data_IF_180820257750
#
_entry.id   IF_180820257750
#
_cell.length_a   1.000
_cell.length_b   1.000
_cell.length_c   1.000
_cell.angle_alpha   90.00
_cell.angle_beta   90.00
_cell.angle_gamma   90.00
#
_symmetry.space_group_name_H-M   'P 1'
#
loop_
_entity.id
_entity.type
_entity.pdbx_description
1 polymer ?
#
# COMPACT_ATOMS: atom_id res chain seq x y z
N UNK A 1 -67.75 -23.88 23.77
CA UNK A 1 -66.80 -24.76 22.70
C UNK A 1 -65.54 -23.79 23.13
N UNK A 2 -64.89 -23.68 23.98
CA UNK A 2 -63.14 -23.25 23.56
C UNK A 2 -62.09 -23.92 22.76
N UNK A 3 -61.92 -23.19 21.92
CA UNK A 3 -61.18 -23.60 21.05
C UNK A 3 -59.61 -23.04 21.77
N UNK A 4 -58.55 -24.21 22.21
CA UNK A 4 -57.72 -24.04 22.36
C UNK A 4 -56.36 -23.58 21.06
N UNK A 5 -55.83 -22.98 21.00
CA UNK A 5 -54.85 -22.79 20.04
C UNK A 5 -53.62 -23.46 20.58
N UNK A 6 -53.34 -24.71 20.26
CA UNK A 6 -51.35 -25.08 20.62
C UNK A 6 -50.13 -24.40 19.78
N UNK A 7 -50.34 -23.04 19.91
CA UNK A 7 -49.00 -22.68 19.30
C UNK A 7 -47.57 -23.47 19.66
N UNK A 8 -46.70 -24.25 18.68
CA UNK A 8 -45.71 -24.82 18.46
C UNK A 8 -45.08 -24.20 18.17
N UNK A 9 -44.19 -23.70 18.92
CA UNK A 9 -42.77 -23.07 18.83
C UNK A 9 -41.93 -23.69 18.40
N UNK A 10 -41.60 -23.74 16.84
CA UNK A 10 -40.25 -24.08 16.44
C UNK A 10 -39.02 -23.79 16.59
N UNK A 11 -38.51 -23.89 17.75
CA UNK A 11 -37.15 -23.50 17.93
C UNK A 11 -36.39 -24.08 17.10
N UNK A 12 -35.71 -22.80 16.11
CA UNK A 12 -34.68 -23.20 15.07
C UNK A 12 -33.41 -22.60 16.07
N UNK A 13 -33.33 -24.16 16.37
CA UNK A 13 -31.35 -24.50 17.20
C UNK A 13 -30.47 -23.61 15.82
N UNK A 14 -30.09 -22.67 16.19
CA UNK A 14 -28.98 -22.43 15.14
C UNK A 14 -27.61 -23.06 15.38
N UNK A 15 -27.46 -23.99 14.33
CA UNK A 15 -26.47 -24.98 14.78
C UNK A 15 -25.06 -24.22 15.56
N UNK A 16 -24.61 -24.50 16.88
CA UNK A 16 -23.35 -24.80 17.25
C UNK A 16 -22.30 -24.41 16.60
N UNK A 17 -21.53 -23.33 16.94
CA UNK A 17 -20.25 -23.04 15.82
C UNK A 17 -19.05 -24.21 16.31
N UNK A 18 -18.92 -25.34 15.35
CA UNK A 18 -18.10 -25.58 15.33
C UNK A 18 -16.59 -25.64 15.68
N UNK A 19 -15.81 -26.41 16.41
CA UNK A 19 -14.76 -25.58 17.25
C UNK A 19 -13.44 -27.16 16.08
N UNK A 20 -12.74 -26.88 15.76
CA UNK A 20 -11.80 -28.00 14.74
C UNK A 20 -10.31 -27.44 15.47
N UNK A 21 -10.37 -28.32 17.10
CA UNK A 21 -8.94 -28.07 17.55
C UNK A 21 -7.50 -28.30 16.86
N UNK A 22 -6.52 -27.90 16.37
CA UNK A 22 -5.23 -28.18 16.27
C UNK A 22 -4.27 -28.87 17.25
N UNK A 23 -4.15 -30.20 17.29
CA UNK A 23 -3.89 -31.16 17.96
C UNK A 23 -2.37 -31.50 17.56
N UNK A 24 -2.07 -31.13 16.59
CA UNK A 24 -0.53 -31.44 15.99
C UNK A 24 0.11 -29.67 15.38
N UNK A 25 1.24 -29.44 16.36
CA UNK A 25 1.94 -28.03 15.70
C UNK A 25 2.58 -28.74 14.39
N UNK A 26 1.90 -28.99 13.07
CA UNK A 26 2.27 -29.47 11.69
C UNK A 26 1.51 -29.20 10.65
N UNK A 27 1.78 -28.64 9.20
CA UNK A 27 0.88 -28.20 8.45
C UNK A 27 -0.14 -29.33 8.46
N UNK A 28 -0.36 -30.49 8.32
CA UNK A 28 -0.85 -31.26 8.42
C UNK A 28 -1.96 -31.45 9.71
N UNK A 29 -1.35 -31.05 10.26
CA UNK A 29 -2.53 -30.77 11.83
C UNK A 29 -3.26 -29.09 12.00
N UNK A 30 -3.03 -28.46 11.23
CA UNK A 30 -3.45 -27.17 11.20
C UNK A 30 -4.48 -27.51 9.85
N UNK A 31 -4.08 -28.23 8.61
CA UNK A 31 -5.02 -28.43 7.34
C UNK A 31 -5.71 -29.37 8.22
N UNK A 32 -6.07 -30.30 8.77
CA UNK A 32 -6.91 -31.15 9.07
C UNK A 32 -7.66 -30.48 9.76
N UNK A 33 -7.59 -29.41 10.83
CA UNK A 33 -8.40 -28.72 12.07
C UNK A 33 -9.09 -27.96 10.80
N UNK A 34 -9.02 -27.31 9.82
CA UNK A 34 -9.47 -26.30 8.53
C UNK A 34 -10.40 -27.21 7.77
N UNK A 35 -10.12 -28.94 7.19
CA UNK A 35 -10.45 -29.16 6.81
C UNK A 35 -11.85 -29.78 7.62
N UNK A 36 -11.65 -30.72 8.76
CA UNK A 36 -12.79 -30.86 9.37
C UNK A 36 -13.81 -29.92 9.88
N UNK A 37 -13.85 -28.70 9.46
CA UNK A 37 -14.48 -27.66 10.24
C UNK A 37 -15.26 -27.38 8.83
N UNK A 38 -14.41 -26.79 7.62
CA UNK A 38 -15.42 -27.19 6.10
C UNK A 38 -16.07 -28.94 5.58
N UNK A 39 -15.79 -29.75 6.01
CA UNK A 39 -17.36 -30.67 6.57
C UNK A 39 -18.11 -30.57 7.05
N UNK A 40 -17.87 -30.19 8.20
CA UNK A 40 -18.71 -29.63 9.26
C UNK A 40 -20.09 -28.72 8.70
N UNK A 41 -19.29 -28.10 7.16
CA UNK A 41 -20.48 -27.00 6.96
C UNK A 41 -19.87 -25.49 7.36
N UNK A 42 -18.58 -25.80 8.06
CA UNK A 42 -18.12 -24.14 8.86
C UNK A 42 -17.51 -24.09 10.35
N UNK A 43 -16.68 -23.76 10.34
CA UNK A 43 -16.90 -23.46 11.91
C UNK A 43 -15.12 -22.32 12.31
N UNK A 44 -14.75 -23.12 13.73
CA UNK A 44 -13.18 -21.99 14.23
C UNK A 44 -12.46 -23.31 14.01
N UNK A 45 -11.41 -23.16 13.24
CA UNK A 45 -9.95 -23.97 13.45
C UNK A 45 -9.38 -22.96 13.89
N UNK A 46 -9.23 -23.78 15.23
CA UNK A 46 -8.43 -23.04 16.63
C UNK A 46 -7.20 -23.57 16.99
N UNK A 47 -5.73 -22.38 16.96
CA UNK A 47 -4.74 -22.88 16.61
C UNK A 47 -4.25 -22.23 18.44
N UNK A 48 -4.23 -23.25 19.26
CA UNK A 48 -3.46 -23.50 20.67
C UNK A 48 -2.16 -22.12 20.59
N UNK A 49 -2.01 -21.79 21.68
CA UNK A 49 -0.49 -21.23 22.03
C UNK A 49 0.39 -21.94 21.73
N UNK A 50 1.53 -21.86 20.69
CA UNK A 50 2.56 -22.68 20.47
C UNK A 50 2.97 -22.01 19.11
N UNK A 51 4.46 -22.75 18.95
CA UNK A 51 4.99 -22.30 17.91
C UNK A 51 4.87 -23.81 16.57
N UNK A 52 4.35 -23.29 15.29
CA UNK A 52 3.98 -24.03 14.39
C UNK A 52 4.71 -23.69 13.38
N UNK A 53 5.97 -24.47 12.83
CA UNK A 53 6.51 -24.42 11.77
C UNK A 53 6.00 -25.09 10.32
N UNK A 54 5.40 -24.42 9.63
CA UNK A 54 4.51 -24.91 8.29
C UNK A 54 5.08 -24.71 7.10
N UNK A 55 4.37 -25.58 6.10
CA UNK A 55 4.18 -25.48 4.81
C UNK A 55 2.91 -24.96 4.46
N UNK A 56 2.27 -24.54 3.11
CA UNK A 56 1.35 -24.07 2.74
C UNK A 56 -0.06 -24.45 3.42
N UNK A 57 -1.03 -23.70 4.23
CA UNK A 57 -2.28 -23.87 4.29
C UNK A 57 -3.09 -23.69 3.88
N UNK A 58 -4.14 -24.10 3.83
CA UNK A 58 -5.55 -23.83 2.52
C UNK A 58 -7.02 -23.17 3.07
N UNK A 59 -6.94 -22.18 3.11
CA UNK A 59 -8.77 -21.94 3.70
C UNK A 59 -9.57 -22.53 3.03
N UNK A 60 -10.75 -22.69 3.67
CA UNK A 60 -12.04 -23.55 3.16
C UNK A 60 -12.98 -22.67 3.03
N UNK A 61 -14.15 -22.89 2.49
CA UNK A 61 -15.77 -22.51 2.41
C UNK A 61 -15.92 -22.29 4.19
N UNK A 62 -16.44 -21.30 4.77
CA UNK A 62 -17.07 -20.88 5.81
C UNK A 62 -16.14 -21.10 7.20
N UNK A 63 -14.96 -21.57 6.90
CA UNK A 63 -13.76 -21.47 7.85
C UNK A 63 -13.30 -19.95 8.18
N UNK A 64 -13.01 -20.11 10.02
CA UNK A 64 -12.14 -19.04 10.38
C UNK A 64 -10.83 -19.50 10.78
N UNK A 65 -9.83 -19.58 10.61
CA UNK A 65 -8.71 -19.83 11.00
C UNK A 65 -8.35 -18.58 12.33
N UNK A 66 -8.57 -19.18 13.63
CA UNK A 66 -7.96 -18.55 14.68
C UNK A 66 -7.23 -19.36 15.38
N UNK A 67 -5.65 -17.72 15.54
CA UNK A 67 -4.68 -17.69 16.48
C UNK A 67 -5.09 -16.99 17.67
N UNK A 68 -4.82 -18.16 18.57
CA UNK A 68 -4.81 -17.73 19.70
C UNK A 68 -3.69 -16.36 20.55
N UNK A 69 -3.89 -15.96 21.48
CA UNK A 69 -2.39 -15.22 21.82
C UNK A 69 -1.48 -16.16 22.35
N UNK A 70 -0.05 -15.79 22.02
CA UNK A 70 0.76 -16.67 21.98
C UNK A 70 1.21 -17.90 20.70
N UNK A 71 -0.13 -18.00 19.98
CA UNK A 71 0.16 -19.02 18.86
C UNK A 71 0.77 -18.32 18.39
N UNK A 72 1.94 -18.87 17.20
CA UNK A 72 2.78 -18.44 16.01
C UNK A 72 3.08 -19.54 14.57
N UNK A 73 2.51 -19.09 13.42
CA UNK A 73 2.72 -19.84 12.69
C UNK A 73 3.62 -19.01 11.49
N UNK A 74 4.46 -20.25 11.83
CA UNK A 74 5.92 -19.66 10.89
C UNK A 74 5.75 -20.24 9.74
N UNK A 75 6.37 -19.64 9.10
CA UNK A 75 7.27 -20.13 7.48
C UNK A 75 7.95 -20.95 7.32
N UNK A 76 7.90 -22.45 6.92
CA UNK A 76 9.10 -23.10 6.86
C UNK A 76 9.83 -22.83 5.89
N UNK A 77 11.57 -23.24 6.24
CA UNK A 77 12.66 -22.49 5.78
C UNK A 77 12.93 -23.60 4.83
N UNK A 78 12.08 -24.71 5.15
CA UNK A 78 12.95 -26.41 4.38
C UNK A 78 12.09 -26.21 3.32
N UNK A 79 12.68 -26.20 1.96
CA UNK A 79 12.57 -26.63 0.40
C UNK A 79 11.18 -27.53 -0.21
N UNK A 80 11.54 -28.27 0.78
CA UNK A 80 10.81 -29.33 0.57
C UNK A 80 9.13 -29.46 1.30
N UNK A 81 8.89 -28.63 1.75
CA UNK A 81 7.70 -28.36 2.69
C UNK A 81 6.92 -27.33 1.77
N UNK A 82 7.24 -27.06 0.94
CA UNK A 82 6.59 -26.30 -0.53
C UNK A 82 6.35 -27.27 -1.76
N UNK A 83 5.10 -27.51 -1.95
CA UNK A 83 5.36 -28.21 -3.38
C UNK A 83 4.85 -26.76 -4.66
N UNK A 84 4.95 -27.44 -5.29
CA UNK A 84 4.89 -26.19 -6.72
C UNK A 84 3.27 -26.18 -7.05
N UNK A 85 3.36 -24.31 -7.37
CA UNK A 85 2.05 -23.89 -7.54
C UNK A 85 1.72 -23.22 -5.57
N UNK A 86 2.16 -23.49 -4.95
CA UNK A 86 1.61 -23.08 -3.08
C UNK A 86 2.50 -21.55 -3.39
N UNK A 87 2.09 -20.20 -3.34
CA UNK A 87 1.95 -18.92 -3.48
C UNK A 87 2.45 -18.90 -1.98
N UNK A 88 1.91 -18.80 -1.22
CA UNK A 88 2.10 -18.29 -0.03
C UNK A 88 1.74 -19.30 1.60
N UNK A 89 2.31 -18.94 2.58
CA UNK A 89 1.72 -19.77 3.82
C UNK A 89 0.49 -19.99 4.28
N UNK A 90 -0.52 -18.88 4.02
CA UNK A 90 -2.12 -19.01 3.83
C UNK A 90 -2.49 -18.47 2.57
N UNK A 91 -3.22 -19.45 2.10
CA UNK A 91 -3.67 -19.39 1.04
C UNK A 91 -5.12 -19.38 0.95
N UNK A 92 -5.91 -18.77 -0.05
CA UNK A 92 -7.46 -19.29 -0.68
C UNK A 92 -7.26 -18.74 -1.72
N UNK A 93 -8.41 -19.62 -2.71
CA UNK A 93 -8.62 -19.90 -4.13
C UNK A 93 -10.08 -20.29 -4.59
N UNK A 94 -10.82 -19.47 -4.84
CA UNK A 94 -12.65 -19.37 -5.07
C UNK A 94 -13.18 -19.95 -3.73
N UNK A 95 -12.86 -18.87 -2.93
CA UNK A 95 -13.88 -19.72 -1.45
C UNK A 95 -14.49 -17.94 -1.00
N UNK A 96 -15.49 -18.25 0.15
CA UNK A 96 -16.01 -17.81 0.48
C UNK A 96 -16.37 -17.65 2.20
N UNK A 97 -16.55 -16.48 2.47
CA UNK A 97 -17.23 -16.29 3.58
C UNK A 97 -15.70 -17.46 4.71
N UNK A 98 -14.64 -16.22 4.43
CA UNK A 98 -13.58 -16.84 5.64
C UNK A 98 -12.77 -15.78 6.37
N UNK A 99 -12.37 -16.26 7.46
CA UNK A 99 -11.23 -15.42 8.08
C UNK A 99 -10.30 -15.83 8.34
N UNK A 100 -9.47 -15.03 9.11
CA UNK A 100 -8.21 -15.09 10.05
C UNK A 100 -8.50 -14.11 10.94
N UNK A 101 -7.90 -14.85 12.07
CA UNK A 101 -8.43 -13.48 13.12
C UNK A 101 -7.88 -14.32 14.32
N UNK A 102 -7.70 -13.18 15.93
CA UNK A 102 -7.49 -13.66 16.83
C UNK A 102 -6.26 -12.77 17.54
N UNK A 103 -5.32 -13.25 18.17
CA UNK A 103 -4.40 -12.32 19.23
C UNK A 103 -2.89 -13.01 18.79
N UNK A 104 -2.88 -13.76 17.79
CA UNK A 104 -1.95 -14.61 17.53
C UNK A 104 -0.88 -13.91 16.23
N UNK A 105 0.22 -14.56 15.68
CA UNK A 105 1.29 -14.54 15.19
C UNK A 105 1.67 -15.21 13.66
N UNK A 106 1.82 -14.37 12.86
CA UNK A 106 1.92 -15.03 11.37
C UNK A 106 3.09 -14.46 10.92
N UNK A 107 4.01 -15.47 10.66
CA UNK A 107 5.46 -14.96 10.46
C UNK A 107 6.46 -15.58 9.36
N UNK A 108 6.74 -14.74 8.55
CA UNK A 108 7.17 -14.86 7.12
C UNK A 108 8.53 -15.41 6.87
N UNK A 109 9.02 -15.09 7.97
CA UNK A 109 10.83 -15.43 8.77
C UNK A 109 11.80 -14.95 7.44
N UNK A 110 11.47 -13.84 6.63
CA UNK A 110 12.32 -13.31 5.75
C UNK A 110 13.80 -13.34 6.54
N UNK A 111 14.15 -13.90 5.60
CA UNK A 111 15.82 -13.43 5.51
C UNK A 111 16.46 -12.50 4.58
N UNK A 112 17.40 -12.25 4.76
CA UNK A 112 18.00 -10.82 3.97
C UNK A 112 19.38 -10.73 3.88
N UNK A 113 20.16 -11.01 2.90
CA UNK A 113 21.69 -11.03 2.85
C UNK A 113 22.17 -9.59 1.90
N UNK A 114 22.96 -8.66 2.21
CA UNK A 114 23.50 -8.11 1.79
C UNK A 114 24.92 -7.93 0.66
N UNK A 115 24.07 -7.15 -0.29
CA UNK A 115 25.19 -7.15 -1.33
C UNK A 115 25.28 -5.93 -2.07
N UNK A 116 27.09 -5.49 -2.76
CA UNK A 116 26.81 -4.57 -3.43
C UNK A 116 26.22 -4.24 -4.93
N UNK A 117 25.39 -3.39 -5.28
CA UNK A 117 24.50 -3.71 -6.56
C UNK A 117 25.66 -3.67 -7.96
N UNK A 118 25.15 -4.46 -8.39
CA UNK A 118 26.35 -4.89 -9.88
C UNK A 118 25.16 -4.66 -10.59
N UNK A 119 25.28 -2.93 -11.42
CA UNK A 119 24.77 -2.33 -12.81
C UNK A 119 23.89 -1.53 -12.20
N UNK A 120 22.98 -1.09 -13.22
CA UNK A 120 21.76 0.07 -13.10
C UNK A 120 20.32 -1.10 -12.62
N UNK A 121 19.75 -0.55 -11.87
CA UNK A 121 18.07 -1.17 -11.82
C UNK A 121 17.64 0.24 -12.74
N UNK A 122 17.28 0.00 -13.87
CA UNK A 122 16.28 0.91 -14.98
C UNK A 122 15.73 1.42 -13.99
N UNK A 123 14.36 1.22 -13.11
CA UNK A 123 13.62 1.49 -12.19
C UNK A 123 14.05 2.73 -11.52
N UNK A 124 15.38 2.60 -10.52
CA UNK A 124 16.49 3.80 -10.28
C UNK A 124 17.24 4.53 -10.72
N UNK A 125 17.55 3.90 -11.78
CA UNK A 125 18.94 4.47 -12.63
C UNK A 125 19.04 6.05 -12.13
N UNK A 126 17.87 7.45 -12.33
CA UNK A 126 18.12 8.07 -11.67
C UNK A 126 18.33 8.38 -10.89
N UNK A 127 18.24 7.97 -9.76
CA UNK A 127 18.72 7.91 -8.00
C UNK A 127 19.67 7.59 -7.96
N UNK A 128 19.94 6.11 -8.68
CA UNK A 128 21.24 5.62 -8.65
C UNK A 128 22.45 6.93 -8.81
N UNK A 129 22.32 7.42 -9.81
CA UNK A 129 22.91 7.91 -10.33
C UNK A 129 23.66 9.49 -9.62
N UNK A 130 22.37 10.26 -8.75
CA UNK A 130 22.33 11.33 -7.90
C UNK A 130 23.59 10.60 -6.63
N UNK A 131 22.78 9.56 -6.30
CA UNK A 131 23.82 8.86 -5.03
C UNK A 131 25.37 8.58 -5.30
N UNK A 132 25.55 7.91 -6.29
CA UNK A 132 27.41 7.98 -7.15
C UNK A 132 27.57 9.52 -6.76
N UNK A 133 26.91 10.27 -7.85
CA UNK A 133 27.86 11.48 -7.23
C UNK A 133 27.82 11.90 -6.01
N UNK A 134 26.87 12.18 -5.50
CA UNK A 134 27.35 12.54 -3.91
C UNK A 134 28.31 11.31 -3.27
N UNK A 135 28.84 10.41 -3.63
CA UNK A 135 29.45 9.70 -3.47
C UNK A 135 29.01 8.75 -1.86
N UNK A 136 27.63 8.50 -2.75
CA UNK A 136 27.09 7.53 -1.42
C UNK A 136 26.85 6.13 -2.11
N UNK A 137 27.74 5.16 -1.09
CA UNK A 137 27.56 3.96 -1.60
C UNK A 137 26.24 3.04 -1.47
N UNK A 138 25.94 2.29 -2.71
CA UNK A 138 24.78 1.90 -3.31
C UNK A 138 24.98 0.30 -2.27
N UNK A 139 23.87 -0.06 -1.25
CA UNK A 139 24.03 -1.52 -0.72
C UNK A 139 22.36 -1.70 -1.33
N UNK A 140 22.58 -2.88 -1.57
CA UNK A 140 20.72 -3.57 -1.56
C UNK A 140 20.95 -5.16 -0.96
N UNK A 141 19.59 -4.86 0.09
CA UNK A 141 19.59 -6.53 0.46
C UNK A 141 18.71 -7.33 -0.80
N UNK A 142 19.31 -8.25 -0.80
CA UNK A 142 18.42 -9.72 -1.36
C UNK A 142 17.82 -10.34 -0.74
N UNK A 143 16.87 -10.84 -0.58
CA UNK A 143 15.93 -11.95 0.00
C UNK A 143 16.76 -13.11 -0.53
N UNK A 144 16.84 -14.04 0.59
CA UNK A 144 17.77 -15.65 0.65
C UNK A 144 16.52 -16.52 1.22
N UNK A 145 16.57 -17.73 1.26
CA UNK A 145 15.74 -18.75 1.61
C UNK A 145 14.90 -18.92 1.15
N UNK A 146 13.58 -19.71 1.64
CA UNK A 146 12.26 -19.77 0.99
C UNK A 146 11.54 -18.23 0.93
N UNK A 147 11.22 -18.03 -0.54
CA UNK A 147 10.36 -16.60 -0.51
C UNK A 147 9.18 -17.05 -1.07
N UNK A 148 8.01 -16.83 -0.16
CA UNK A 148 6.46 -17.16 -0.29
C UNK A 148 5.77 -15.70 0.47
N UNK A 149 4.69 -15.49 -0.25
CA UNK A 149 3.80 -14.70 0.69
C UNK A 149 3.41 -15.07 2.11
N UNK A 150 3.45 -14.27 2.84
CA UNK A 150 2.61 -14.67 4.15
C UNK A 150 1.36 -14.52 3.76
N UNK A 151 0.46 -14.02 3.43
CA UNK A 151 -1.10 -14.36 2.69
C UNK A 151 -1.30 -14.14 1.44
N UNK A 152 -1.83 -15.13 0.73
CA UNK A 152 -2.62 -14.32 -0.64
C UNK A 152 -3.85 -15.08 -0.50
N UNK A 153 -5.17 -14.24 -0.73
CA UNK A 153 -6.15 -14.61 -0.76
C UNK A 153 -7.16 -14.59 -2.54
N UNK A 154 -7.16 -15.31 -2.67
CA UNK A 154 -6.87 -15.34 -4.48
C UNK A 154 -8.74 -15.88 -4.95
N UNK A 155 -9.31 -14.95 -5.50
CA UNK A 155 -10.98 -15.60 -5.71
C UNK A 155 -12.18 -15.47 -4.90
N UNK A 156 -12.13 -14.93 -4.00
CA UNK A 156 -12.73 -14.96 -2.52
C UNK A 156 -13.43 -13.99 -2.28
N UNK A 157 -14.33 -14.42 -1.24
CA UNK A 157 -15.18 -13.22 -0.94
C UNK A 157 -15.48 -13.22 0.26
N UNK A 158 -16.40 -12.16 1.33
CA UNK A 158 -16.30 -12.24 2.61
C UNK A 158 -15.63 -12.81 3.12
N UNK A 159 -14.54 -11.86 3.17
CA UNK A 159 -12.77 -12.17 4.17
C UNK A 159 -13.00 -11.15 4.81
N UNK A 160 -12.45 -11.92 5.93
CA UNK A 160 -11.97 -11.30 7.26
C UNK A 160 -10.61 -11.75 7.89
N UNK A 161 -10.04 -10.24 8.17
CA UNK A 161 -8.49 -10.45 8.86
C UNK A 161 -8.70 -9.93 9.83
N UNK A 162 -8.52 -10.11 11.15
CA UNK A 162 -8.90 -9.03 12.34
C UNK A 162 -8.08 -9.44 13.61
N UNK A 163 -7.40 -8.42 14.07
CA UNK A 163 -6.65 -8.60 15.62
C UNK A 163 -4.89 -9.53 15.28
N UNK A 164 -4.74 -9.91 14.37
CA UNK A 164 -3.45 -10.70 13.80
C UNK A 164 -2.41 -9.85 13.42
N UNK A 165 -1.13 -10.44 14.18
CA UNK A 165 0.25 -10.17 13.44
C UNK A 165 0.52 -10.63 12.36
N UNK A 166 1.24 -10.21 11.50
CA UNK A 166 1.59 -10.70 10.37
C UNK A 166 2.73 -10.05 10.22
N UNK A 167 4.48 -10.65 10.24
CA UNK A 167 5.56 -9.85 10.30
C UNK A 167 6.53 -10.76 9.50
N UNK A 168 7.58 -9.78 8.99
CA UNK A 168 8.69 -10.99 8.34
C UNK A 168 8.45 -11.38 6.85
N UNK A 169 7.67 -11.05 6.29
CA UNK A 169 7.12 -11.39 4.92
C UNK A 169 8.69 -11.40 4.15
N UNK A 170 8.79 -12.06 3.22
CA UNK A 170 9.78 -12.26 2.48
C UNK A 170 9.41 -11.22 1.17
N UNK A 171 8.15 -11.36 0.82
CA UNK A 171 7.62 -10.73 -0.24
C UNK A 171 6.28 -9.92 0.47
N UNK A 172 5.38 -9.60 -0.34
CA UNK A 172 4.27 -8.73 0.09
C UNK A 172 3.63 -9.89 0.82
N UNK A 173 2.98 -9.19 1.80
CA UNK A 173 2.23 -9.73 3.42
C UNK A 173 1.26 -10.00 3.08
N UNK A 174 0.53 -9.16 3.02
CA UNK A 174 -0.89 -9.58 2.41
C UNK A 174 -1.35 -9.55 0.95
N UNK A 175 -1.48 -10.33 0.30
CA UNK A 175 -2.02 -10.16 -0.84
C UNK A 175 -3.76 -10.34 -1.55
N UNK A 176 -4.73 -9.48 -1.41
CA UNK A 176 -5.63 -10.27 -1.83
C UNK A 176 -6.09 -9.87 -3.47
N UNK A 177 -6.23 -10.89 -3.84
CA UNK A 177 -5.98 -10.95 -6.21
C UNK A 177 -7.70 -11.23 -6.31
N UNK A 178 -7.99 -10.27 -6.99
CA UNK A 178 -9.39 -11.01 -7.93
C UNK A 178 -10.42 -10.80 -6.57
N UNK A 179 -10.54 -10.61 -5.58
CA UNK A 179 -10.86 -10.74 -4.41
C UNK A 179 -12.27 -9.73 -4.05
N UNK A 180 -13.38 -9.87 -3.60
CA UNK A 180 -14.20 -9.01 -2.93
C UNK A 180 -15.27 -9.03 -1.88
N UNK A 181 -15.78 -7.62 -0.77
CA UNK A 181 -16.09 -8.04 0.28
C UNK A 181 -14.98 -8.58 1.15
N UNK A 182 -13.95 -7.60 1.37
CA UNK A 182 -13.06 -7.77 2.19
C UNK A 182 -13.06 -6.14 3.14
N UNK A 183 -13.06 -7.22 4.85
CA UNK A 183 -13.01 -6.46 5.56
C UNK A 183 -11.32 -6.48 6.18
N UNK A 184 -10.60 -5.88 7.04
CA UNK A 184 -9.00 -5.68 7.72
C UNK A 184 -9.42 -5.14 8.77
N UNK A 185 -9.17 -5.38 9.69
CA UNK A 185 -9.54 -4.42 10.96
C UNK A 185 -8.54 -5.02 11.96
N UNK A 186 -7.83 -3.81 13.28
CA UNK A 186 -6.89 -4.42 14.23
C UNK A 186 -5.59 -4.75 13.78
N UNK A 187 -5.47 -5.25 12.48
CA UNK A 187 -3.63 -6.04 12.52
C UNK A 187 -2.44 -4.79 12.79
N UNK A 188 -1.51 -5.88 13.08
CA UNK A 188 -0.28 -5.31 13.02
C UNK A 188 0.41 -6.01 12.05
N UNK A 189 1.01 -5.66 10.97
CA UNK A 189 1.77 -5.78 10.19
C UNK A 189 3.22 -5.03 10.11
N UNK A 190 4.17 -5.85 10.27
CA UNK A 190 5.61 -5.11 10.14
C UNK A 190 6.57 -6.33 9.48
N UNK A 191 7.48 -5.47 8.73
CA UNK A 191 9.20 -5.49 8.01
C UNK A 191 9.70 -5.03 8.29
N UNK A 192 11.00 -5.45 7.70
CA UNK A 192 12.23 -4.46 8.17
C UNK A 192 12.57 -3.24 7.62
N UNK A 193 12.61 -2.01 7.77
CA UNK A 193 11.96 -0.89 7.30
C UNK A 193 12.94 -0.44 6.87
N UNK A 194 14.90 -1.33 6.70
CA UNK A 194 15.85 -1.57 5.93
C UNK A 194 16.05 -2.11 5.18
N UNK A 195 16.01 -3.33 5.30
CA UNK A 195 16.13 -4.75 4.80
C UNK A 195 15.00 -5.39 3.32
N UNK A 196 13.52 -5.26 3.99
CA UNK A 196 12.74 -5.70 3.86
C UNK A 196 12.28 -5.42 2.23
N UNK A 197 13.10 -5.43 1.45
CA UNK A 197 12.80 -5.24 0.07
C UNK A 197 11.55 -5.66 -0.88
N UNK A 198 10.85 -5.57 -1.47
CA UNK A 198 9.06 -5.73 -1.56
C UNK A 198 8.73 -6.41 -0.37
N UNK A 199 8.80 -6.32 0.59
CA UNK A 199 7.74 -6.48 1.83
C UNK A 199 6.85 -5.26 2.44
N UNK A 200 6.00 -5.41 1.25
CA UNK A 200 4.27 -4.73 1.06
C UNK A 200 3.84 -5.32 2.17
N UNK A 201 2.85 -4.06 2.96
CA UNK A 201 1.87 -4.78 3.97
C UNK A 201 0.65 -5.31 3.29
N UNK A 202 -0.07 -4.49 2.85
CA UNK A 202 -1.11 -4.91 2.00
C UNK A 202 -1.43 -4.26 0.28
N UNK A 203 -1.44 -5.48 -0.38
CA UNK A 203 -1.83 -5.58 -1.78
C UNK A 203 -3.26 -6.11 -1.72
N UNK A 204 -4.06 -4.80 -2.68
CA UNK A 204 -4.90 -4.67 -2.63
C UNK A 204 -5.15 -4.93 -4.83
N UNK A 205 -5.24 -5.98 -5.40
CA UNK A 205 -4.92 -6.15 -6.50
C UNK A 205 -6.10 -6.95 -7.35
N UNK A 206 -6.89 -5.65 -8.54
CA UNK A 206 -7.98 -6.24 -8.89
C UNK A 206 -9.32 -6.97 -8.06
N UNK A 207 -9.26 -6.38 -7.08
CA UNK A 207 -10.25 -6.49 -5.75
C UNK A 207 -11.37 -5.21 -5.59
N UNK A 208 -12.45 -5.68 -5.35
CA UNK A 208 -13.25 -4.35 -5.02
C UNK A 208 -14.32 -4.43 -3.56
N UNK A 209 -14.89 -3.94 -3.05
CA UNK A 209 -15.19 -3.14 -1.53
C UNK A 209 -14.22 -4.19 -0.68
N UNK A 210 -13.39 -3.04 -0.50
CA UNK A 210 -12.26 -3.72 1.13
C UNK A 210 -12.78 -2.15 1.70
N UNK A 211 -12.74 -2.74 3.06
CA UNK A 211 -12.65 -1.97 4.69
C UNK A 211 -11.40 -1.93 5.19
N UNK A 212 -10.47 -1.06 5.50
CA UNK A 212 -9.66 -1.31 6.22
C UNK A 212 -9.25 -0.49 7.43
N UNK A 213 -9.20 -0.67 8.75
CA UNK A 213 -9.57 -0.16 9.99
C UNK A 213 -8.60 -0.13 11.08
N UNK A 214 -8.36 0.74 11.62
CA UNK A 214 -8.04 0.65 13.47
C UNK A 214 -6.06 -0.32 12.73
N UNK A 215 -5.51 -0.05 11.93
CA UNK A 215 -4.17 -1.12 12.14
C UNK A 215 -3.40 -0.63 11.93
N UNK A 216 -1.95 -0.93 12.27
CA UNK A 216 -1.15 -0.57 12.16
C UNK A 216 0.46 -1.16 11.10
N UNK A 217 0.55 -0.42 10.43
CA UNK A 217 1.62 -1.01 8.86
C UNK A 217 2.73 -0.67 9.35
N UNK A 218 3.94 -1.03 9.27
CA UNK A 218 5.09 -0.53 9.13
C UNK A 218 6.17 -1.31 8.57
N UNK A 219 6.34 -0.82 7.23
CA UNK A 219 6.81 -1.45 5.74
C UNK A 219 8.04 -1.41 5.33
N UNK A 220 9.32 -1.82 4.92
CA UNK A 220 10.24 -1.38 3.91
C UNK A 220 9.72 -0.99 2.51
N UNK A 221 8.94 -1.77 1.90
CA UNK A 221 7.89 -1.31 0.56
C UNK A 221 7.22 -0.60 0.89
N UNK A 222 5.85 -0.41 0.48
CA UNK A 222 4.34 0.17 -0.14
C UNK A 222 4.03 -0.73 1.79
N UNK A 223 2.86 0.51 2.03
CA UNK A 223 2.41 -0.03 3.57
C UNK A 223 0.91 -0.66 3.13
N UNK A 224 -0.07 0.47 2.46
CA UNK A 224 -1.34 -0.46 1.84
C UNK A 224 -0.90 0.04 0.03
N UNK A 225 -1.23 -0.36 -0.95
CA UNK A 225 -1.12 -0.62 -2.13
C UNK A 225 -2.28 -0.78 -3.23
N UNK A 226 -2.79 0.24 -3.98
CA UNK A 226 -3.87 -0.68 -4.66
C UNK A 226 -2.96 -0.93 -6.07
N UNK A 227 -3.31 -1.79 -6.60
CA UNK A 227 -2.85 -2.40 -8.03
C UNK A 227 -3.92 -3.09 -8.88
N UNK A 228 -3.38 -3.41 -10.27
CA UNK A 228 -4.86 -3.91 -10.92
C UNK A 228 -3.37 -5.02 -12.09
N UNK A 229 -3.17 -6.34 -11.84
CA UNK A 229 -2.96 -7.35 -12.88
C UNK A 229 -3.46 -8.37 -12.75
N UNK A 230 -3.32 -9.18 -13.63
CA UNK A 230 -3.63 -10.74 -13.99
C UNK A 230 -2.82 -11.43 -13.16
N UNK A 231 -3.41 -12.36 -12.39
CA UNK A 231 -2.50 -13.56 -11.70
C UNK A 231 -2.01 -14.04 -12.67
N UNK A 232 -0.07 -14.17 -12.15
CA UNK A 232 0.38 -15.12 -12.95
C UNK A 232 1.43 -15.92 -11.71
N UNK A 233 0.57 -17.38 -12.38
CA UNK A 233 1.59 -18.31 -11.76
C UNK A 233 2.67 -18.35 -12.47
N UNK A 234 3.86 -17.98 -11.68
CA UNK A 234 5.24 -17.50 -12.21
C UNK A 234 6.11 -19.58 -12.34
N UNK A 235 5.09 -20.07 -11.45
CA UNK A 235 6.25 -21.75 -11.45
C UNK A 235 5.14 -22.22 -12.71
N UNK A 236 3.81 -21.86 -13.16
CA UNK A 236 3.06 -22.44 -14.29
C UNK A 236 3.25 -22.25 -15.51
N UNK A 237 3.76 -20.91 -15.76
CA UNK A 237 3.96 -20.56 -17.22
C UNK A 237 2.98 -19.62 -17.61
N UNK A 238 1.81 -19.73 -17.21
CA UNK A 238 0.46 -19.66 -17.52
C UNK A 238 -0.04 -18.01 -17.52
N UNK A 239 0.15 -17.16 -18.86
CA UNK A 239 -0.80 -16.24 -18.31
C UNK A 239 -2.01 -16.06 -17.79
N UNK A 240 -2.66 -15.68 -17.06
CA UNK A 240 -4.11 -15.54 -16.34
C UNK A 240 -4.80 -15.30 -18.25
N UNK A 241 -5.88 -16.21 -18.17
CA UNK A 241 -7.04 -15.43 -19.54
C UNK A 241 -8.09 -14.98 -19.36
N UNK A 242 -8.14 -14.42 -18.39
CA UNK A 242 -9.60 -13.92 -17.74
C UNK A 242 -8.90 -11.90 -17.82
N UNK A 243 -9.65 -11.24 -18.09
CA UNK A 243 -9.63 -9.95 -17.94
C UNK A 243 -9.22 -9.42 -16.57
N UNK A 244 -8.34 -8.60 -16.53
CA UNK A 244 -7.69 -7.92 -15.26
C UNK A 244 -8.93 -7.43 -14.63
N UNK A 245 -9.14 -7.20 -13.69
CA UNK A 245 -10.51 -6.59 -13.12
C UNK A 245 -10.02 -5.28 -12.38
N UNK A 246 -11.35 -4.10 -12.34
CA UNK A 246 -10.71 -2.72 -11.73
C UNK A 246 -10.45 -3.09 -10.09
N UNK A 247 -9.96 -2.27 -9.77
CA UNK A 247 -9.66 -2.44 -8.32
C UNK A 247 -10.40 -0.91 -7.81
N UNK A 248 -11.92 -1.48 -6.75
CA UNK A 248 -12.62 -0.37 -6.82
C UNK A 248 -13.31 -0.32 -5.42
N UNK A 249 -13.84 0.72 -5.51
CA UNK A 249 -14.78 1.16 -3.46
C UNK A 249 -13.76 0.29 -2.56
N UNK A 250 -12.92 0.90 -2.33
CA UNK A 250 -11.89 1.01 -1.40
C UNK A 250 -11.60 1.87 -0.49
N UNK A 251 -12.24 1.91 1.06
CA UNK A 251 -11.92 2.76 2.40
C UNK A 251 -10.36 2.44 3.66
N UNK A 252 -10.26 3.28 3.58
CA UNK A 252 -8.99 3.18 4.18
C UNK A 252 -9.09 4.38 5.59
N UNK A 253 -8.77 3.93 6.67
CA UNK A 253 -9.05 4.84 7.71
C UNK A 253 -8.41 4.38 9.22
N UNK A 254 -8.24 5.39 10.18
CA UNK A 254 -8.06 5.12 11.57
C UNK A 254 -6.79 4.20 11.60
N UNK A 255 -5.78 4.53 10.85
CA UNK A 255 -4.50 3.74 10.45
C UNK A 255 -3.64 4.53 11.08
N UNK A 256 -1.97 3.63 11.15
CA UNK A 256 -1.02 4.09 12.07
C UNK A 256 0.28 3.20 10.45
N UNK A 257 0.40 4.40 9.88
CA UNK A 257 1.30 3.89 8.10
C UNK A 257 2.75 4.31 8.53
N UNK A 258 3.22 3.47 7.99
CA UNK A 258 5.21 4.07 8.11
C UNK A 258 5.76 2.80 7.37
N UNK A 259 6.06 3.35 5.81
CA UNK A 259 6.72 2.94 5.05
C UNK A 259 8.39 3.45 4.72
N UNK A 260 9.04 3.01 4.22
CA UNK A 260 10.54 3.41 3.80
C UNK A 260 10.28 3.65 1.99
N UNK A 261 8.84 3.15 1.45
CA UNK A 261 8.51 3.23 0.12
C UNK A 261 7.40 4.47 0.32
N UNK A 262 5.81 4.02 -0.04
CA UNK A 262 4.62 5.00 0.26
C UNK A 262 3.96 3.94 1.02
N UNK A 263 3.53 4.96 1.86
CA UNK A 263 2.06 4.19 2.99
C UNK A 263 0.78 4.33 2.18
N UNK A 264 0.68 5.04 1.81
CA UNK A 264 -0.73 5.23 0.61
C UNK A 264 -0.36 5.20 -0.69
N UNK A 265 -0.07 3.81 -1.37
CA UNK A 265 0.24 3.69 -2.79
C UNK A 265 -0.88 3.22 -3.85
N UNK A 266 -1.34 3.92 -5.13
CA UNK A 266 -1.72 3.23 -5.96
C UNK A 266 -0.62 3.17 -7.37
N UNK A 267 -0.52 1.97 -7.54
CA UNK A 267 0.35 1.52 -9.07
C UNK A 267 1.29 0.48 -8.20
N UNK A 268 2.35 0.38 -9.21
CA UNK A 268 2.87 1.00 -10.01
C UNK A 268 1.68 -0.13 -11.67
N UNK A 269 1.62 -1.54 -11.11
CA UNK A 269 0.94 -2.17 -12.01
C UNK A 269 -0.55 -1.80 -11.91
N UNK A 270 -1.12 -1.22 -13.58
CA UNK A 270 -2.09 -0.19 -13.87
C UNK A 270 -2.84 -0.77 -14.55
N UNK A 271 -3.20 -2.16 -15.26
CA UNK A 271 -3.28 -2.47 -16.45
C UNK A 271 -5.18 -3.13 -16.27
N UNK A 272 -6.11 -1.68 -15.70
CA UNK A 272 -7.33 -1.88 -15.40
C UNK A 272 -7.53 -0.78 -14.82
N UNK A 273 -9.05 -0.49 -14.70
CA UNK A 273 -9.21 1.26 -13.57
C UNK A 273 -8.94 0.90 -12.36
N UNK A 274 -8.56 2.23 -11.52
CA UNK A 274 -8.91 1.91 -10.00
C UNK A 274 -9.52 3.23 -9.58
N UNK A 275 -10.87 2.88 -8.57
CA UNK A 275 -11.56 4.03 -8.90
C UNK A 275 -12.21 4.26 -7.15
N UNK A 276 -12.86 5.01 -7.13
CA UNK A 276 -13.89 5.42 -5.57
C UNK A 276 -13.27 4.79 -4.69
N UNK A 277 -11.86 5.56 -4.23
CA UNK A 277 -10.75 5.38 -3.60
C UNK A 277 -10.88 6.37 -2.04
N UNK A 278 -11.34 5.75 -0.95
CA UNK A 278 -10.94 7.02 0.36
C UNK A 278 -9.47 6.74 0.74
N UNK A 279 -8.75 7.24 1.46
CA UNK A 279 -7.62 7.22 2.75
C UNK A 279 -7.78 8.33 3.49
N UNK A 280 -8.41 8.03 5.03
CA UNK A 280 -8.89 8.72 5.96
C UNK A 280 -8.10 8.94 7.42
N UNK A 281 -7.75 10.21 7.96
CA UNK A 281 -7.70 9.54 9.30
C UNK A 281 -6.45 8.82 9.83
N UNK A 282 -5.34 9.63 9.07
CA UNK A 282 -4.18 8.63 9.22
C UNK A 282 -3.63 9.03 9.59
N UNK A 283 -2.39 8.71 10.99
CA UNK A 283 -0.89 9.35 10.85
C UNK A 283 -0.14 8.51 9.77
N UNK A 284 0.93 9.33 9.36
CA UNK A 284 1.93 8.66 8.62
C UNK A 284 3.08 9.12 9.39
N UNK A 285 4.14 7.76 9.75
CA UNK A 285 5.50 8.35 10.57
C UNK A 285 6.65 7.93 9.88
N UNK A 286 7.71 8.77 10.13
CA UNK A 286 8.78 8.26 9.65
C UNK A 286 9.20 7.48 8.01
N UNK A 287 8.19 8.00 7.18
CA UNK A 287 7.77 7.89 6.03
C UNK A 287 8.47 8.12 4.75
N UNK A 288 9.03 7.79 3.69
CA UNK A 288 9.80 8.52 2.57
C UNK A 288 8.64 9.13 1.69
N UNK A 289 7.34 9.23 1.85
CA UNK A 289 6.10 9.66 1.47
C UNK A 289 5.33 9.69 1.54
N UNK A 290 4.06 10.50 1.56
CA UNK A 290 2.57 10.32 1.67
C UNK A 290 1.72 10.11 0.54
N UNK A 291 1.54 10.64 0.05
CA UNK A 291 0.66 10.22 -0.80
C UNK A 291 1.22 9.91 -2.33
N UNK A 292 1.45 8.45 -2.75
CA UNK A 292 1.75 8.11 -4.55
C UNK A 292 0.66 7.74 -5.30
N UNK A 293 0.58 8.55 -6.41
CA UNK A 293 0.33 7.52 -7.41
C UNK A 293 0.46 7.67 -8.81
N UNK A 294 1.31 6.47 -9.23
CA UNK A 294 1.83 5.97 -10.35
C UNK A 294 1.61 5.09 -11.46
N UNK A 295 0.76 5.77 -12.26
CA UNK A 295 -0.17 4.98 -13.28
C UNK A 295 0.91 4.82 -14.88
N UNK A 296 1.13 3.26 -15.12
CA UNK A 296 2.03 2.88 -15.85
C UNK A 296 1.55 2.02 -16.92
N UNK A 297 0.38 1.53 -17.11
CA UNK A 297 -0.03 0.33 -18.06
C UNK A 297 -1.48 0.75 -18.84
N UNK A 298 -2.03 1.80 -18.74
CA UNK A 298 -3.03 2.70 -19.32
C UNK A 298 -4.20 2.42 -18.71
N UNK A 299 -4.02 2.51 -17.91
CA UNK A 299 -5.71 2.15 -16.72
C UNK A 299 -5.41 3.78 -16.39
N UNK A 300 -7.56 3.87 -16.41
CA UNK A 300 -7.57 5.50 -15.27
C UNK A 300 -7.43 4.99 -13.64
N UNK A 301 -6.91 6.28 -13.23
CA UNK A 301 -6.80 6.32 -11.38
C UNK A 301 -7.98 7.58 -11.55
N UNK A 302 -9.00 7.20 -10.96
CA UNK A 302 -9.97 8.21 -10.51
C UNK A 302 -10.46 8.56 -9.21
N UNK A 303 -11.51 9.17 -8.74
CA UNK A 303 -12.33 9.13 -7.74
C UNK A 303 -11.66 8.98 -6.63
N UNK A 304 -10.46 9.76 -6.15
CA UNK A 304 -9.29 9.31 -4.90
C UNK A 304 -9.46 10.75 -4.14
N UNK A 305 -9.82 10.30 -3.06
CA UNK A 305 -9.48 11.04 -1.90
C UNK A 305 -8.66 10.48 -0.56
N UNK A 306 -7.99 11.72 -0.50
CA UNK A 306 -7.00 11.61 0.68
C UNK A 306 -7.12 12.70 1.70
N UNK A 307 -7.77 12.36 2.97
CA UNK A 307 -8.19 13.13 3.60
C UNK A 307 -7.78 13.15 5.17
N UNK A 308 -7.64 14.09 6.34
CA UNK A 308 -7.59 14.01 7.73
C UNK A 308 -5.75 13.31 7.60
N UNK A 309 -5.04 13.78 6.82
CA UNK A 309 -3.69 13.19 7.31
C UNK A 309 -2.68 14.03 7.85
N UNK A 310 -2.16 12.88 9.41
CA UNK A 310 -1.07 13.71 9.65
C UNK A 310 0.44 13.45 9.70
N UNK A 311 1.60 13.57 9.13
CA UNK A 311 3.05 13.31 8.46
C UNK A 311 3.81 13.70 9.20
N UNK A 312 5.08 12.62 9.26
CA UNK A 312 5.89 13.16 9.58
C UNK A 312 7.25 12.32 8.39
N UNK A 313 8.13 12.86 7.57
CA UNK A 313 8.81 12.21 6.79
C UNK A 313 10.04 12.32 6.63
N UNK A 314 11.09 11.10 6.14
CA UNK A 314 12.36 11.31 6.34
C UNK A 314 12.51 10.18 5.19
N UNK A 315 13.41 10.72 4.65
CA UNK A 315 14.44 9.79 3.47
C UNK A 315 14.81 8.33 4.49
N UNK A 316 14.29 7.54 4.24
CA UNK A 316 14.75 5.89 4.66
C UNK A 316 16.18 5.40 3.86
N UNK A 317 16.45 5.38 3.18
CA UNK A 317 17.02 4.63 2.08
C UNK A 317 17.18 5.29 0.81
N UNK A 318 18.77 5.27 0.07
CA UNK A 318 18.43 6.08 -0.75
C UNK A 318 18.23 5.01 -2.16
N UNK A 319 18.05 3.64 -2.03
CA UNK A 319 17.08 2.54 -3.00
C UNK A 319 15.66 3.04 -3.08
N UNK A 320 14.97 3.43 -1.96
CA UNK A 320 13.69 3.47 -2.07
C UNK A 320 12.70 4.20 -3.19
N UNK A 321 11.94 4.02 -3.53
CA UNK A 321 11.28 4.85 -4.43
C UNK A 321 10.58 6.21 -3.56
N UNK A 322 11.52 7.10 -3.06
CA UNK A 322 10.65 8.77 -2.77
C UNK A 322 11.77 9.41 -2.33
N UNK A 323 11.50 10.29 -1.84
CA UNK A 323 12.83 11.58 -1.50
C UNK A 323 12.30 12.35 0.06
N UNK A 324 11.14 11.25 0.53
CA UNK A 324 10.44 12.25 1.79
C UNK A 324 9.55 13.79 1.47
N UNK A 325 8.85 13.23 0.11
CA UNK A 325 7.75 14.23 -0.86
C UNK A 325 6.71 13.85 -0.03
N UNK A 326 5.89 15.00 0.04
CA UNK A 326 4.10 14.75 0.45
C UNK A 326 3.56 14.11 -0.60
N UNK A 327 3.79 14.31 -1.83
CA UNK A 327 2.92 13.74 -3.22
C UNK A 327 3.68 13.51 -3.94
N UNK A 328 3.72 12.21 -5.01
CA UNK A 328 4.28 12.21 -6.17
C UNK A 328 2.97 11.36 -7.63
N UNK A 329 2.39 12.52 -7.87
CA UNK A 329 1.78 11.65 -9.00
C UNK A 329 1.97 11.41 -9.94
N UNK A 330 1.78 10.88 -11.01
CA UNK A 330 2.99 10.96 -12.16
C UNK A 330 2.10 9.65 -12.85
N UNK A 331 2.33 10.39 -14.50
CA UNK A 331 1.79 9.23 -15.61
C UNK A 331 3.23 8.47 -16.15
N UNK A 332 3.78 7.33 -15.88
CA UNK A 332 4.64 6.92 -16.65
C UNK A 332 4.55 5.76 -17.84
N UNK A 333 5.31 5.38 -18.79
CA UNK A 333 5.22 4.32 -19.67
C UNK A 333 6.27 3.37 -18.95
N UNK A 334 5.57 2.11 -18.82
CA UNK A 334 6.74 0.82 -18.23
C UNK A 334 7.55 0.47 -19.61
N UNK A 335 6.93 0.67 -20.60
CA UNK A 335 7.87 0.46 -21.26
C UNK A 335 7.30 1.55 -22.83
N UNK A 336 8.39 1.38 -24.29
CA UNK A 336 7.78 1.87 -24.95
C UNK A 336 6.47 1.83 -25.51
N UNK A 337 6.12 0.54 -25.86
CA UNK A 337 4.95 -0.15 -26.11
C UNK A 337 3.81 0.52 -25.29
N UNK A 338 4.12 1.03 -24.26
CA UNK A 338 2.80 1.11 -23.36
C UNK A 338 2.27 2.30 -23.43
N UNK A 339 0.67 2.54 -23.37
CA UNK A 339 -0.41 3.66 -23.35
C UNK A 339 -0.30 4.22 -22.44
N UNK A 340 0.27 5.60 -22.45
CA UNK A 340 -0.18 6.43 -21.19
C UNK A 340 -1.59 6.51 -20.69
N UNK A 341 -1.77 6.04 -19.36
CA UNK A 341 -2.97 6.09 -18.56
C UNK A 341 -3.85 7.42 -18.51
N UNK A 342 -4.51 7.12 -17.63
CA UNK A 342 -5.21 9.10 -16.99
C UNK A 342 -5.05 8.64 -15.53
N UNK A 343 -4.49 10.05 -14.99
CA UNK A 343 -4.75 10.21 -13.39
C UNK A 343 -6.17 11.50 -13.55
N UNK A 344 -7.53 11.28 -12.97
CA UNK A 344 -8.29 12.20 -12.73
C UNK A 344 -8.79 12.44 -11.47
N UNK A 345 -9.40 13.68 -11.36
CA UNK A 345 -10.71 13.69 -10.01
C UNK A 345 -10.31 13.50 -8.54
N UNK A 346 -8.68 13.77 -8.50
CA UNK A 346 -7.90 13.53 -7.23
C UNK A 346 -8.31 14.95 -6.17
N UNK A 347 -8.10 14.47 -5.39
CA UNK A 347 -8.68 15.18 -4.36
C UNK A 347 -7.43 14.58 -2.81
N UNK A 348 -6.47 16.12 -2.46
CA UNK A 348 -6.04 16.07 -1.25
C UNK A 348 -6.54 17.20 0.13
N UNK A 349 -7.04 16.91 0.87
CA UNK A 349 -7.89 18.03 1.63
C UNK A 349 -7.41 17.76 3.44
N UNK A 350 -6.82 18.39 4.12
CA UNK A 350 -6.61 18.47 5.27
C UNK A 350 -5.23 17.77 5.63
N UNK A 351 -3.89 18.08 4.95
CA UNK A 351 -2.80 17.10 5.14
C UNK A 351 -1.82 17.92 5.87
N UNK A 352 -1.25 17.60 7.16
CA UNK A 352 -0.15 18.12 7.85
C UNK A 352 0.88 17.87 7.94
N UNK A 353 2.02 18.13 8.14
CA UNK A 353 3.27 17.59 8.91
C UNK A 353 4.70 18.69 8.61
N UNK A 354 5.54 17.62 8.07
CA UNK A 354 7.15 17.50 7.66
C UNK A 354 7.53 17.14 6.38
N UNK A 355 8.08 17.68 5.37
CA UNK A 355 8.35 16.82 4.54
C UNK A 355 9.98 17.24 4.09
N UNK A 356 10.88 16.87 3.05
CA UNK A 356 12.37 16.88 3.28
C UNK A 356 12.34 16.76 1.51
N UNK A 357 11.59 16.52 0.79
CA UNK A 357 12.05 15.63 -0.67
C UNK A 357 10.82 17.21 -1.87
N UNK A 358 11.21 17.64 -2.55
CA UNK A 358 10.38 17.88 -3.86
C UNK A 358 9.15 17.15 -3.90
N UNK A 359 8.22 17.77 -3.89
CA UNK A 359 6.48 16.92 -4.06
C UNK A 359 6.33 17.09 -5.79
N UNK A 360 5.60 16.52 -6.09
CA UNK A 360 5.63 16.22 -7.79
C UNK A 360 4.07 15.54 -8.52
N UNK A 361 3.27 16.61 -8.92
CA UNK A 361 2.19 16.33 -9.51
C UNK A 361 2.57 16.00 -11.18
N UNK A 362 2.61 15.43 -12.00
CA UNK A 362 3.07 15.57 -12.86
C UNK A 362 2.18 14.51 -14.53
N UNK A 363 2.06 15.27 -14.93
CA UNK A 363 1.28 14.81 -16.65
C UNK A 363 2.28 15.08 -17.88
N UNK A 364 1.52 13.77 -18.80
CA UNK A 364 2.33 14.20 -20.05
C UNK A 364 1.57 15.84 -21.26
N UNK A 365 2.15 15.66 -22.15
CA UNK A 365 1.61 16.96 -23.16
C UNK A 365 0.75 16.52 -23.54
N UNK A 366 0.47 15.74 -23.98
CA UNK A 366 -0.72 14.98 -24.80
C UNK A 366 -1.64 14.39 -23.58
N UNK A 367 -1.29 14.08 -22.40
CA UNK A 367 -1.86 13.61 -21.63
C UNK A 367 -1.85 14.38 -20.11
N UNK A 368 -2.42 15.33 -19.92
CA UNK A 368 -2.31 16.12 -18.94
C UNK A 368 -3.32 16.11 -17.60
N UNK A 369 -3.18 15.61 -16.40
CA UNK A 369 -3.62 15.14 -15.64
C UNK A 369 -4.93 15.92 -14.94
N UNK A 370 -6.43 15.67 -14.91
CA UNK A 370 -7.61 16.78 -14.71
C UNK A 370 -7.60 16.49 -13.74
N UNK A 371 -8.37 17.47 -12.92
CA UNK A 371 -9.37 17.68 -11.90
C UNK A 371 -8.38 17.71 -10.67
N UNK A 372 -7.53 18.11 -10.37
CA UNK A 372 -6.60 17.85 -9.10
C UNK A 372 -7.10 19.03 -7.70
N UNK A 373 -7.37 18.62 -6.87
CA UNK A 373 -7.88 19.64 -5.75
C UNK A 373 -6.56 19.26 -4.68
N UNK A 374 -6.04 20.10 -4.33
CA UNK A 374 -5.57 19.90 -3.04
C UNK A 374 -5.65 21.51 -2.11
N UNK A 375 -6.28 20.83 -0.71
CA UNK A 375 -6.78 21.88 0.21
C UNK A 375 -6.41 21.60 1.39
N UNK A 376 -6.35 23.05 1.75
CA UNK A 376 -5.96 22.76 3.71
C UNK A 376 -5.08 21.64 4.33
N UNK A 377 -3.85 22.19 3.04
CA UNK A 377 -2.31 21.40 3.32
C UNK A 377 -1.41 22.25 4.11
N UNK A 378 -0.79 22.38 4.85
CA UNK A 378 0.08 22.73 5.72
C UNK A 378 1.50 21.74 6.16
N UNK A 379 2.59 22.07 5.13
CA UNK A 379 3.71 21.59 5.61
C UNK A 379 5.08 22.17 6.07
N UNK A 380 5.87 21.96 6.73
CA UNK A 380 7.13 22.09 6.92
C UNK A 380 8.28 21.90 6.20
N UNK A 381 8.96 22.04 5.26
CA UNK A 381 10.23 21.53 4.76
C UNK A 381 11.56 21.57 5.34
N UNK A 382 12.21 20.46 6.10
CA UNK A 382 12.84 20.26 6.84
C UNK A 382 14.62 20.11 5.91
N UNK A 383 15.51 19.67 6.09
CA UNK A 383 16.96 19.86 5.62
C UNK A 383 17.00 18.10 5.39
N UNK A 384 17.21 17.84 4.26
CA UNK A 384 17.21 15.95 3.90
C UNK A 384 18.47 15.43 4.62
N UNK A 385 17.68 14.78 5.07
CA UNK A 385 18.62 13.71 6.22
C UNK A 385 19.31 12.72 5.43
N UNK A 386 19.92 12.93 3.98
CA UNK A 386 20.90 12.03 3.44
C UNK A 386 21.82 12.68 2.80
N UNK A 387 22.95 12.34 2.62
CA UNK A 387 24.09 13.45 1.59
C UNK A 387 23.83 13.82 0.40
N UNK A 388 23.33 13.35 -0.44
CA UNK A 388 22.61 13.16 -1.53
C UNK A 388 21.69 14.27 -2.12
N UNK A 389 21.72 15.58 -1.95
CA UNK A 389 20.57 16.32 -1.92
C UNK A 389 19.96 16.45 -3.36
N UNK A 390 18.49 16.30 -3.37
CA UNK A 390 17.57 16.38 -4.08
C UNK A 390 16.78 17.77 -4.54
N UNK A 391 16.37 18.02 -3.17
CA UNK A 391 15.02 18.96 -3.08
C UNK A 391 15.18 19.83 -3.72
N UNK A 392 14.63 20.60 -4.40
CA UNK A 392 14.79 21.52 -4.97
C UNK A 392 13.66 22.79 -5.00
N UNK A 393 12.12 22.37 -4.84
CA UNK A 393 11.23 23.28 -4.42
C UNK A 393 10.20 22.32 -3.54
N UNK A 394 9.60 23.08 -3.26
CA UNK A 394 8.39 22.11 -1.86
C UNK A 394 7.36 21.87 -2.66
N UNK A 395 6.84 22.33 -3.75
CA UNK A 395 5.78 21.23 -4.53
C UNK A 395 5.80 21.72 -6.03
N UNK A 396 6.23 21.13 -6.71
CA UNK A 396 6.08 21.00 -8.66
C UNK A 396 4.99 20.73 -9.17
N UNK A 397 3.78 21.35 -9.89
CA UNK A 397 3.08 20.97 -10.49
C UNK A 397 3.00 21.29 -11.97
N UNK A 398 3.09 20.34 -13.17
CA UNK A 398 3.38 20.76 -14.52
C UNK A 398 2.08 19.40 -15.20
N UNK A 399 1.77 20.15 -15.97
CA UNK A 399 0.70 19.60 -17.11
C UNK A 399 -0.28 18.94 -16.63
N UNK A 400 -1.39 19.67 -16.36
CA UNK A 400 -2.36 19.88 -14.97
C UNK A 400 -3.71 20.48 -15.95
N UNK A 401 -4.72 20.57 -15.65
CA UNK A 401 -5.81 20.74 -16.62
C UNK A 401 -7.06 20.92 -15.11
N UNK A 402 -7.09 21.74 -14.67
CA UNK A 402 -8.37 21.65 -13.58
C UNK A 402 -7.50 21.54 -12.55
N UNK A 403 -6.68 22.70 -11.99
CA UNK A 403 -5.54 22.64 -10.90
C UNK A 403 -6.41 23.80 -9.68
N UNK A 404 -7.21 22.90 -8.59
CA UNK A 404 -7.41 23.59 -7.43
C UNK A 404 -6.26 23.95 -6.44
N UNK A 405 -5.94 24.63 -5.62
CA UNK A 405 -5.02 24.97 -4.61
C UNK A 405 -5.93 25.54 -4.06
N UNK A 406 -6.33 25.25 -2.42
CA UNK A 406 -7.01 25.99 -1.37
C UNK A 406 -6.73 26.19 -0.29
N UNK A 407 -6.37 27.25 0.47
CA UNK A 407 -5.51 26.87 1.98
C UNK A 407 -4.65 26.19 2.41
N UNK A 408 -3.26 26.63 1.23
CA UNK A 408 -1.85 25.83 1.62
C UNK A 408 -0.69 26.81 1.75
N UNK A 409 -0.19 26.04 2.42
CA UNK A 409 0.51 27.09 3.36
C UNK A 409 2.04 26.04 3.50
N UNK A 410 3.07 26.83 2.72
CA UNK A 410 4.70 25.91 3.18
C UNK A 410 5.38 26.91 3.96
N UNK A 411 6.35 26.29 4.30
CA UNK A 411 6.97 26.78 5.71
C UNK A 411 8.28 25.71 5.65
N UNK A 412 9.65 26.59 5.46
CA UNK A 412 11.07 25.95 5.60
C UNK A 412 11.53 26.18 6.97
N UNK A 413 12.68 25.39 7.00
CA UNK A 413 13.02 25.61 8.08
C UNK A 413 14.51 26.16 8.23
N UNK A 414 14.40 27.22 8.32
CA UNK A 414 15.28 28.96 8.90
C UNK A 414 16.65 28.46 9.46
N UNK A 415 16.67 27.52 10.29
CA UNK A 415 18.08 27.49 11.01
C UNK A 415 18.82 26.49 10.22
N UNK A 416 18.46 25.75 8.97
CA UNK A 416 19.33 24.90 8.31
C UNK A 416 18.74 24.92 6.78
N UNK A 417 19.25 25.94 6.49
CA UNK A 417 18.60 26.09 4.74
C UNK A 417 19.43 25.62 3.74
N UNK A 418 18.75 24.94 2.59
CA UNK A 418 19.45 24.32 1.72
C UNK A 418 19.86 25.09 0.25
N UNK A 419 20.98 24.98 0.03
CA UNK A 419 21.32 26.07 -1.49
C UNK A 419 20.50 25.95 -2.57
N UNK A 420 19.94 24.41 -2.84
CA UNK A 420 19.40 24.37 -3.82
C UNK A 420 17.66 24.61 -3.81
N UNK A 421 17.29 25.16 -2.54
CA UNK A 421 15.92 25.35 -2.32
C UNK A 421 15.60 26.61 -2.93
N UNK A 422 14.83 26.96 -3.91
CA UNK A 422 14.00 27.92 -4.50
C UNK A 422 12.73 27.60 -3.88
N UNK A 423 11.28 27.89 -5.10
CA UNK A 423 10.04 28.50 -4.58
C UNK A 423 9.56 27.29 -3.80
N UNK A 424 8.39 27.69 -3.13
CA UNK A 424 7.44 27.30 -2.19
C UNK A 424 6.23 26.42 -3.37
N UNK A 425 6.18 26.99 -4.79
CA UNK A 425 5.15 26.04 -5.91
C UNK A 425 5.71 26.80 -6.70
N UNK A 426 5.85 25.53 -7.60
CA UNK A 426 5.88 25.82 -9.13
C UNK A 426 5.28 25.23 -10.04
N UNK A 427 5.08 26.39 -11.21
CA UNK A 427 3.20 25.86 -11.94
C UNK A 427 3.53 26.04 -13.39
N UNK A 428 3.51 24.78 -13.72
CA UNK A 428 4.27 24.50 -15.74
C UNK A 428 2.96 23.79 -16.31
N UNK A 429 2.64 24.77 -17.28
CA UNK A 429 1.73 23.95 -18.32
C UNK A 429 0.16 24.00 -17.41
N UNK A 430 -0.09 24.71 -16.76
CA UNK A 430 -1.41 24.38 -15.98
C UNK A 430 -2.76 25.16 -16.66
N UNK A 431 -3.56 24.99 -16.70
CA UNK A 431 -4.84 25.28 -17.48
C UNK A 431 -5.90 24.99 -16.49
N UNK A 432 -7.07 26.15 -16.35
CA UNK A 432 -8.16 26.23 -15.30
C UNK A 432 -7.94 26.39 -13.79
N UNK A 433 -7.23 27.14 -13.78
CA UNK A 433 -6.36 27.33 -12.02
C UNK A 433 -7.48 28.14 -11.51
N UNK A 434 -7.66 27.31 -10.29
CA UNK A 434 -8.14 28.12 -9.28
C UNK A 434 -7.21 27.93 -7.69
N UNK A 435 -6.43 29.23 -7.30
CA UNK A 435 -5.52 29.33 -6.30
C UNK A 435 -6.38 30.40 -5.16
N UNK A 436 -6.52 29.94 -3.93
CA UNK A 436 -6.86 30.96 -3.36
C UNK A 436 -5.76 30.36 -1.63
N UNK A 437 -5.71 31.57 -0.89
CA UNK A 437 -5.50 31.10 0.76
C UNK A 437 -4.00 30.43 0.66
N UNK A 438 -2.76 30.74 -0.69
CA UNK A 438 -1.62 30.01 -0.31
C UNK A 438 -1.01 31.03 0.47
N UNK A 439 -0.13 30.49 1.35
CA UNK A 439 0.85 31.05 2.47
C UNK A 439 1.98 30.11 1.98
N UNK A 440 2.92 31.78 1.73
CA UNK A 440 4.62 30.41 1.61
C UNK A 440 5.30 31.68 1.00
N UNK A 441 6.77 30.86 1.63
CA UNK A 441 7.98 31.95 0.92
C UNK A 441 9.06 31.15 0.45
N UNK A 442 9.69 31.33 -0.54
CA UNK A 442 10.97 30.86 -1.02
C UNK A 442 11.52 30.27 -0.03
N UNK A 443 11.80 28.88 -0.10
CA UNK A 443 13.19 28.60 0.56
C UNK A 443 14.62 29.14 0.21
N UNK A 444 14.83 29.53 -0.84
CA UNK A 444 16.24 30.12 -1.51
C UNK A 444 16.58 31.48 -0.55
N UNK A 445 17.75 31.69 0.06
CA UNK A 445 18.11 33.34 0.73
C UNK A 445 18.43 34.17 -0.93
N UNK A 446 18.54 33.96 -2.03
CA UNK A 446 18.17 35.08 -3.24
C UNK A 446 16.38 35.35 -3.30
N UNK A 447 16.62 36.76 -2.94
CA UNK A 447 15.10 37.61 -2.66
C UNK A 447 15.12 37.06 -3.73
N UNK A 448 15.75 37.57 -5.30
CA UNK A 448 15.24 37.47 -6.43
C UNK A 448 14.04 35.88 -7.03
N UNK A 449 14.35 35.07 -6.16
CA UNK A 449 13.44 33.94 -5.95
C UNK A 449 12.00 33.92 -5.73
N UNK A 450 10.59 33.98 -6.47
CA UNK A 450 9.68 34.21 -6.04
C UNK A 450 8.90 33.14 -5.03
N UNK A 451 8.24 33.10 -4.02
CA UNK A 451 7.43 32.32 -3.35
C UNK A 451 6.30 31.20 -4.52
N UNK A 452 5.90 31.55 -5.78
CA UNK A 452 5.40 30.72 -6.81
C UNK A 452 5.78 31.27 -8.06
N UNK A 453 6.58 30.48 -8.50
CA UNK A 453 6.84 30.45 -10.04
C UNK A 453 5.78 30.17 -11.27
N UNK A 454 5.04 30.61 -12.25
CA UNK A 454 4.37 30.59 -12.93
C UNK A 454 4.54 30.32 -14.23
N UNK A 455 4.68 29.52 -14.90
CA UNK A 455 5.55 29.05 -16.20
C UNK A 455 4.29 28.69 -16.81
N UNK A 456 3.64 29.29 -18.49
CA UNK A 456 2.30 28.98 -18.85
C UNK A 456 1.09 28.13 -18.40
N UNK A 457 0.53 29.22 -17.33
CA UNK A 457 -0.19 29.27 -16.63
C UNK A 457 -1.41 30.01 -16.82
N UNK A 458 -2.60 29.22 -17.07
CA UNK A 458 -3.93 29.80 -17.15
C UNK A 458 -4.80 29.38 -16.49
N UNK A 459 -5.10 30.76 -15.53
CA UNK A 459 -6.63 30.72 -14.54
C UNK A 459 -8.03 30.95 -15.16
N UNK A 460 -8.68 29.69 -14.26
CA UNK A 460 -9.90 29.54 -14.55
C UNK A 460 -10.78 30.96 -15.19
N UNK A 461 -11.41 30.91 -15.66
CA UNK A 461 -12.50 32.22 -15.64
C UNK A 461 -13.33 32.26 -14.36
N UNK A 462 -13.67 33.46 -14.38
CA UNK A 462 -14.66 33.33 -13.40
C UNK A 462 -16.13 33.22 -13.07
#
# INVERSE_FOLDING_TARGET
>A
MRFVFLLTLFAWQLPAQSWCVVEKPTTQGIQAAIDSCSEKGGGVAYVPPGLYTTGPLWLKDNVELRLEAGATIALSQNPADWPAGAPALINSNGVKNIAITGRGTIDGKAQYEYATMRGLDIEIAEETEIARKAGVEIKRYYRTGVQKYVAVLQDSREIRVEGVRLINSPLWTLRLQDCNQVWIRGVYIYSDLEKGVNADGIDIVSTSNVLISDSIIITADDAICLKTQAWRNREAGNAASRPVRPTENITVTNCILSSSSTPMMIGTETYADIRHVVFSDIVVRDSNKVFGINVQDGAVVSDVRFHNVTFDLSRRHWNWWGNAEVCKFVLKKRTEKSVLGRIENITVDGAQGTARGTSLIAGYTERPLKNITIERLRFKMLPENKPDKRATHAMIVERVQGLTLRDIDVDWDDKSPEPAWGSALVLRDVSDLRMTGFRGKAGSRDAAVPAIQKERVKEALP
#
